data_IF_644622861584
#
_entry.id   IF_644622861584
#
_cell.length_a   1.000
_cell.length_b   1.000
_cell.length_c   1.000
_cell.angle_alpha   90.00
_cell.angle_beta   90.00
_cell.angle_gamma   90.00
#
_symmetry.space_group_name_H-M   'P 1'
#
loop_
_entity.id
_entity.type
_entity.pdbx_description
1 polymer ?
#
# COMPACT_ATOMS: atom_id res chain seq x y z
N UNK A 1 3.09 8.23 -13.75
CA UNK A 1 2.97 6.93 -13.03
C UNK A 1 4.04 6.16 -13.62
N UNK A 2 4.30 5.72 -14.63
CA UNK A 2 5.04 4.70 -14.93
C UNK A 2 6.51 4.50 -14.54
N UNK A 3 7.08 5.56 -13.99
CA UNK A 3 8.60 5.18 -13.55
C UNK A 3 8.05 4.56 -11.97
N UNK A 4 7.31 4.87 -11.22
CA UNK A 4 7.14 4.56 -10.34
C UNK A 4 7.05 2.76 -9.90
N UNK A 5 6.53 2.09 -11.52
CA UNK A 5 5.83 0.69 -11.60
C UNK A 5 7.56 0.30 -11.82
N UNK A 6 8.62 0.93 -12.62
CA UNK A 6 9.34 0.71 -13.02
C UNK A 6 10.63 0.37 -11.96
N UNK A 7 10.62 1.37 -11.44
CA UNK A 7 11.79 1.58 -9.82
C UNK A 7 11.22 0.65 -8.90
N UNK A 8 9.92 0.03 -8.34
CA UNK A 8 9.67 -1.13 -7.57
C UNK A 8 9.77 -2.56 -8.12
N UNK A 9 9.52 -2.43 -9.24
CA UNK A 9 9.67 -4.14 -9.96
C UNK A 9 10.90 -4.18 -10.74
N UNK A 10 12.16 -3.10 -10.48
CA UNK A 10 13.85 -3.15 -10.79
C UNK A 10 14.66 -3.52 -8.97
N UNK A 11 13.45 -2.42 -7.94
CA UNK A 11 13.95 -2.34 -6.82
C UNK A 11 13.80 -3.64 -6.10
N UNK A 12 13.00 -4.68 -6.34
CA UNK A 12 12.30 -5.89 -6.13
C UNK A 12 12.33 -7.21 -7.40
N UNK A 13 13.13 -7.49 -7.47
CA UNK A 13 13.03 -8.87 -8.89
C UNK A 13 12.98 -10.02 -8.00
N UNK A 14 12.69 -10.43 -7.23
CA UNK A 14 12.72 -11.54 -6.42
C UNK A 14 11.19 -11.92 -6.47
N UNK A 15 10.03 -11.00 -6.05
CA UNK A 15 9.10 -10.44 -6.29
C UNK A 15 8.16 -10.62 -7.52
N UNK A 16 8.67 -9.51 -8.72
CA UNK A 16 8.07 -9.38 -9.67
C UNK A 16 8.82 -9.97 -11.03
N UNK A 17 9.72 -10.51 -10.70
CA UNK A 17 10.42 -11.26 -12.15
C UNK A 17 10.88 -10.62 -13.77
N UNK A 18 11.02 -9.22 -13.24
CA UNK A 18 10.45 -8.41 -14.47
C UNK A 18 9.03 -8.00 -14.91
N UNK A 19 8.55 -8.78 -14.47
CA UNK A 19 7.17 -8.45 -14.76
C UNK A 19 6.42 -6.76 -13.92
N UNK A 20 5.76 -6.15 -14.18
CA UNK A 20 5.04 -5.24 -14.37
C UNK A 20 3.65 -5.64 -13.98
N UNK A 21 2.92 -5.34 -12.38
CA UNK A 21 1.71 -5.22 -12.16
C UNK A 21 1.07 -4.57 -12.62
N UNK A 22 -0.94 -4.57 -13.24
CA UNK A 22 -1.27 -3.77 -13.49
C UNK A 22 -1.90 -2.60 -12.38
N UNK A 23 -1.53 -1.22 -12.63
CA UNK A 23 -1.89 -0.42 -11.76
C UNK A 23 -2.89 0.52 -11.81
N UNK A 24 -4.27 0.06 -11.17
CA UNK A 24 -5.55 1.37 -11.28
C UNK A 24 -5.44 2.69 -11.47
N UNK A 25 -5.89 3.95 -12.10
CA UNK A 25 -5.68 5.41 -12.09
C UNK A 25 -6.27 5.44 -10.70
N UNK A 26 -6.87 4.77 -9.69
CA UNK A 26 -7.64 4.97 -8.74
C UNK A 26 -6.89 5.30 -7.56
N UNK A 27 -5.50 4.52 -7.85
CA UNK A 27 -4.48 4.04 -6.41
C UNK A 27 -4.05 5.24 -5.83
N UNK A 28 -4.29 5.16 -4.70
CA UNK A 28 -4.23 6.45 -3.51
C UNK A 28 -3.02 7.04 -3.41
N UNK A 29 -2.39 8.10 -3.36
CA UNK A 29 -1.26 8.62 -3.23
C UNK A 29 -0.65 7.99 -2.13
N UNK A 30 0.78 7.73 -2.51
CA UNK A 30 1.89 7.01 -1.57
C UNK A 30 1.96 5.62 -1.90
N UNK A 31 0.89 5.11 -2.52
CA UNK A 31 0.67 3.49 -3.12
C UNK A 31 2.09 3.12 -3.23
N UNK A 32 2.94 4.00 -3.54
CA UNK A 32 4.80 2.93 -4.18
C UNK A 32 5.21 2.81 -3.23
N UNK A 33 5.10 3.61 -1.67
CA UNK A 33 5.87 3.60 -0.69
C UNK A 33 5.48 2.53 0.17
N UNK A 34 4.06 2.29 0.23
CA UNK A 34 3.43 0.84 0.81
C UNK A 34 4.04 -0.27 0.37
N UNK A 35 3.89 -0.17 -1.01
CA UNK A 35 4.22 -1.43 -1.76
C UNK A 35 5.97 -1.68 -1.44
N UNK A 36 6.49 -0.60 -1.75
CA UNK A 36 7.97 -0.83 -0.94
C UNK A 36 8.43 -1.89 -0.08
N UNK A 37 7.59 -1.07 0.96
CA UNK A 37 7.29 -1.76 2.12
C UNK A 37 7.17 -2.98 2.61
N UNK A 38 6.35 -2.83 1.32
CA UNK A 38 5.40 -4.56 1.15
C UNK A 38 6.29 -5.83 1.09
N UNK A 39 7.16 -5.10 -0.15
CA UNK A 39 8.03 -6.30 -0.79
C UNK A 39 9.49 -6.25 0.21
N UNK A 40 10.07 -5.68 0.70
CA UNK A 40 10.83 -5.31 2.31
C UNK A 40 10.11 -6.66 2.91
N UNK A 41 8.90 -6.43 3.64
CA UNK A 41 8.57 -7.52 4.91
C UNK A 41 8.53 -8.86 3.98
N UNK A 42 8.22 -8.76 2.86
CA UNK A 42 8.11 -10.43 2.49
C UNK A 42 9.13 -11.06 2.00
N UNK A 43 10.43 -9.86 1.34
CA UNK A 43 11.75 -10.53 1.13
C UNK A 43 11.97 -11.05 2.64
N UNK A 44 12.11 -10.86 3.49
CA UNK A 44 12.59 -10.60 4.87
C UNK A 44 12.06 -12.19 6.03
N UNK A 45 10.86 -11.51 5.77
CA UNK A 45 9.99 -12.64 6.51
C UNK A 45 9.47 -14.32 6.02
N UNK A 46 9.14 -13.99 4.27
CA UNK A 46 9.16 -15.01 3.35
C UNK A 46 9.82 -16.08 3.12
N UNK A 47 10.09 -17.35 2.84
CA UNK A 47 11.14 -18.42 2.27
C UNK A 47 11.33 -17.91 1.13
N UNK A 48 12.76 -18.31 0.54
CA UNK A 48 13.28 -18.13 -0.82
C UNK A 48 11.79 -18.73 -1.95
N UNK A 49 11.58 -20.13 -1.18
CA UNK A 49 10.79 -20.90 -2.04
C UNK A 49 9.22 -20.36 -2.41
N UNK A 50 8.71 -19.61 -1.12
CA UNK A 50 7.57 -18.92 -0.98
C UNK A 50 7.69 -17.70 -1.94
N UNK A 51 8.98 -16.77 -2.44
CA UNK A 51 8.82 -15.73 -3.13
C UNK A 51 8.93 -16.22 -4.42
N UNK A 52 9.48 -17.19 -4.93
CA UNK A 52 9.60 -18.11 -6.08
C UNK A 52 8.47 -18.42 -6.60
N UNK A 53 7.60 -18.16 -5.94
CA UNK A 53 6.00 -18.84 -6.39
C UNK A 53 4.69 -17.30 -6.01
N UNK A 54 5.36 -16.10 -5.60
CA UNK A 54 4.74 -15.29 -5.55
C UNK A 54 4.81 -14.50 -6.70
N UNK A 55 3.50 -14.00 -7.17
CA UNK A 55 3.57 -13.02 -8.26
C UNK A 55 2.32 -11.76 -7.97
N UNK A 56 3.07 -10.57 -7.66
CA UNK A 56 2.02 -9.75 -7.68
C UNK A 56 0.98 -9.07 -8.75
N UNK A 57 0.33 -9.55 -9.37
CA UNK A 57 -0.90 -9.26 -10.59
C UNK A 57 -1.20 -7.55 -10.50
N UNK A 58 -2.38 -7.11 -9.75
CA UNK A 58 -3.06 -5.98 -9.64
C UNK A 58 -2.77 -5.52 -8.37
N UNK A 59 -2.95 -3.65 -8.74
CA UNK A 59 -3.07 -2.88 -7.58
C UNK A 59 -3.56 -2.02 -7.58
N UNK A 60 -5.21 -2.33 -6.91
CA UNK A 60 -5.90 -1.29 -7.17
C UNK A 60 -6.33 -0.63 -6.14
N UNK A 61 -7.40 0.30 -5.63
CA UNK A 61 -7.68 0.69 -4.76
C UNK A 61 -9.09 -0.11 -4.05
N UNK A 62 -9.20 -0.14 -2.85
CA UNK A 62 -10.40 -0.57 -2.27
C UNK A 62 -11.00 0.39 -1.74
N UNK A 63 -12.61 0.67 -1.56
CA UNK A 63 -13.10 1.50 -1.14
C UNK A 63 -12.76 2.89 -0.14
N UNK A 64 -12.92 4.07 -0.14
CA UNK A 64 -12.65 4.73 1.07
C UNK A 64 -10.59 4.89 1.38
N UNK A 65 -10.18 4.64 0.26
CA UNK A 65 -8.56 5.09 0.53
C UNK A 65 -7.52 3.49 0.52
N UNK A 66 -7.99 2.27 0.41
CA UNK A 66 -7.06 1.11 0.99
C UNK A 66 -6.74 0.94 -0.42
N UNK A 67 -5.69 0.32 -0.27
CA UNK A 67 -4.72 -0.06 -1.29
C UNK A 67 -5.37 -1.51 -1.03
N UNK A 68 -5.61 -2.16 -2.33
CA UNK A 68 -5.80 -3.85 -2.69
C UNK A 68 -4.58 -4.47 -3.78
N UNK A 69 -3.78 -5.16 -3.30
CA UNK A 69 -2.44 -5.88 -3.73
C UNK A 69 -2.85 -7.12 -4.04
N UNK A 70 -3.64 -7.76 -5.08
CA UNK A 70 -3.82 -8.57 -5.38
C UNK A 70 -2.60 -10.11 -6.19
N UNK A 71 -2.56 -10.60 -5.77
CA UNK A 71 -1.75 -11.23 -6.03
C UNK A 71 -1.99 -13.33 -6.22
N UNK A 72 -0.87 -14.00 -6.85
CA UNK A 72 -1.00 -15.45 -6.63
C UNK A 72 0.30 -15.75 -6.19
N UNK A 73 0.16 -17.29 -5.84
CA UNK A 73 0.94 -18.07 -5.22
C UNK A 73 0.73 -19.17 -6.26
N UNK A 74 2.28 -19.66 -7.02
CA UNK A 74 1.64 -20.66 -7.90
C UNK A 74 2.54 -22.15 -7.62
N UNK A 75 1.81 -23.66 -7.89
CA UNK A 75 1.96 -24.25 -7.34
C UNK A 75 1.83 -24.98 -6.12
N UNK A 76 2.44 -26.13 -5.56
CA UNK A 76 2.12 -26.86 -4.08
C UNK A 76 2.77 -25.54 -2.94
N UNK A 77 2.28 -24.95 -2.47
CA UNK A 77 2.22 -23.80 -1.04
C UNK A 77 1.88 -24.22 -0.14
N UNK A 78 2.48 -24.67 1.38
CA UNK A 78 1.68 -24.93 2.33
C UNK A 78 0.86 -24.17 2.70
N UNK A 79 -0.11 -24.10 3.62
CA UNK A 79 -1.37 -22.73 3.91
C UNK A 79 -0.43 -22.30 5.08
N UNK A 80 0.69 -22.56 5.78
CA UNK A 80 1.53 -21.52 6.33
C UNK A 80 2.09 -20.78 5.92
N UNK A 81 2.61 -21.09 4.36
CA UNK A 81 3.48 -20.25 3.55
C UNK A 81 1.84 -19.50 2.87
N UNK A 82 0.78 -19.50 2.52
CA UNK A 82 -0.23 -18.49 1.90
C UNK A 82 -0.84 -17.79 2.75
N UNK A 83 -0.99 -18.11 4.37
CA UNK A 83 -1.15 -17.46 5.31
C UNK A 83 -0.40 -16.64 5.88
N UNK A 84 0.64 -17.07 6.12
CA UNK A 84 2.00 -15.75 6.03
C UNK A 84 2.00 -14.58 4.89
N UNK A 85 1.88 -14.94 3.38
CA UNK A 85 2.03 -13.40 2.52
C UNK A 85 0.69 -12.80 2.27
N UNK A 86 -0.52 -13.58 2.64
CA UNK A 86 -1.73 -13.08 2.77
C UNK A 86 -1.78 -12.20 4.09
N UNK A 87 -0.96 -12.16 5.08
CA UNK A 87 -0.86 -11.28 6.44
C UNK A 87 -0.40 -10.38 6.72
N UNK A 88 1.46 -10.35 5.69
CA UNK A 88 2.00 -9.43 5.26
C UNK A 88 1.72 -8.48 3.94
N UNK A 89 0.30 -8.82 3.48
CA UNK A 89 0.25 -7.93 2.25
C UNK A 89 -1.12 -7.52 2.69
N UNK A 90 -1.82 -8.07 3.75
CA UNK A 90 -3.21 -7.50 4.52
C UNK A 90 -2.96 -6.44 5.40
N UNK A 91 -1.63 -6.42 6.47
CA UNK A 91 -0.85 -5.33 6.97
C UNK A 91 -0.18 -4.04 6.92
N UNK A 92 0.41 -4.29 5.55
CA UNK A 92 0.69 -2.70 4.19
C UNK A 92 -0.24 -2.46 3.81
N UNK A 93 -1.39 -3.12 3.15
CA UNK A 93 -2.74 -2.62 2.55
C UNK A 93 -3.46 -1.82 3.50
N UNK A 94 -3.50 -2.16 4.86
CA UNK A 94 -4.10 -1.22 5.85
C UNK A 94 -3.09 -0.30 6.42
N UNK A 95 -2.07 -0.15 6.37
CA UNK A 95 -1.25 1.37 6.84
C UNK A 95 -1.64 2.50 5.58
N UNK A 96 -2.13 2.38 4.32
CA UNK A 96 -2.76 2.99 3.51
C UNK A 96 -3.76 3.96 3.80
N UNK A 97 -4.58 3.46 4.91
CA UNK A 97 -5.63 4.37 5.82
C UNK A 97 -5.01 5.29 6.48
N UNK A 98 -3.92 5.28 7.14
CA UNK A 98 -3.00 6.14 8.22
C UNK A 98 -2.23 6.64 7.34
N UNK A 99 -2.28 6.68 5.94
CA UNK A 99 -1.33 8.11 5.47
C UNK A 99 -2.39 9.18 4.79
N UNK A 100 -1.65 10.07 4.24
CA UNK A 100 -1.87 11.09 3.93
C UNK A 100 -2.67 11.06 2.77
N UNK A 101 -4.14 12.12 1.99
CA UNK A 101 -4.77 11.83 0.81
C UNK A 101 -3.99 12.48 -0.30
N UNK A 102 -3.23 13.03 0.21
CA UNK A 102 -2.62 14.63 -0.76
C UNK A 102 -1.36 14.03 -1.09
N UNK A 103 -0.48 13.40 0.09
CA UNK A 103 1.05 12.98 -0.19
C UNK A 103 1.61 11.78 -0.04
N UNK A 104 0.23 11.17 0.18
CA UNK A 104 0.78 9.54 0.96
C UNK A 104 2.14 9.44 2.06
N UNK A 105 1.87 10.70 3.14
CA UNK A 105 2.80 10.24 4.36
C UNK A 105 2.35 9.79 5.15
N UNK A 106 2.79 8.80 5.78
CA UNK A 106 2.35 7.85 6.87
C UNK A 106 2.13 8.46 8.15
N UNK A 107 0.88 8.67 8.94
CA UNK A 107 0.23 9.71 9.95
C UNK A 107 0.70 9.14 11.26
N UNK A 108 0.40 7.51 11.14
CA UNK A 108 0.91 7.04 12.78
C UNK A 108 -0.45 6.54 13.31
N UNK A 109 -0.45 6.43 14.37
CA UNK A 109 -2.06 6.50 15.25
C UNK A 109 -2.90 7.81 15.09
N UNK A 110 -3.80 7.85 13.65
CA UNK A 110 -4.61 8.34 13.74
C UNK A 110 -6.17 7.59 13.53
N UNK A 111 -7.49 7.93 14.23
CA UNK A 111 -7.89 6.74 15.14
C UNK A 111 -8.99 6.12 14.40
N UNK A 112 -9.58 4.86 14.77
CA UNK A 112 -10.99 4.17 14.92
C UNK A 112 -12.13 4.37 14.09
N UNK A 113 -11.77 5.00 12.82
CA UNK A 113 -12.91 5.52 11.97
C UNK A 113 -12.44 5.56 10.55
N UNK A 114 -12.99 5.29 9.58
CA UNK A 114 -12.35 5.33 8.14
C UNK A 114 -12.52 6.99 7.12
N UNK A 115 -11.91 7.48 8.09
CA UNK A 115 -11.79 9.03 7.44
C UNK A 115 -10.66 9.35 6.91
N UNK A 116 -10.93 10.17 5.38
CA UNK A 116 -9.59 10.30 4.87
C UNK A 116 -8.74 11.65 5.69
N UNK A 117 -7.36 10.82 5.47
CA UNK A 117 -6.25 11.70 6.82
C UNK A 117 -4.99 12.51 5.95
N UNK A 118 -5.19 13.93 6.25
CA UNK A 118 -4.21 15.20 5.87
C UNK A 118 -3.13 15.16 7.07
N UNK A 119 -1.89 14.93 6.61
CA UNK A 119 -0.98 15.62 7.16
C UNK A 119 -0.83 17.05 7.83
N UNK A 120 0.60 17.32 8.64
CA UNK A 120 0.52 18.96 9.09
C UNK A 120 0.48 19.80 8.18
N UNK A 121 0.85 19.07 6.66
CA UNK A 121 1.86 20.04 5.79
C UNK A 121 0.66 20.14 4.74
N UNK A 122 -0.67 19.62 4.67
CA UNK A 122 -1.54 19.77 3.73
C UNK A 122 -3.30 19.88 5.03
N UNK A 123 -2.76 19.74 5.74
CA UNK A 123 -4.22 20.68 6.85
C UNK A 123 -4.64 21.75 6.74
N UNK A 124 -3.07 23.08 6.81
CA UNK A 124 -2.89 23.99 6.53
C UNK A 124 -3.64 24.73 5.12
N UNK A 125 -2.82 23.99 4.35
CA UNK A 125 -2.73 23.96 2.97
C UNK A 125 -4.54 24.68 1.94
N UNK A 126 -4.14 25.46 1.10
CA UNK A 126 -5.31 25.78 0.67
C UNK A 126 -5.66 24.58 -0.53
N UNK A 127 -6.81 23.33 0.30
CA UNK A 127 -6.99 22.15 -0.87
C UNK A 127 -8.01 22.87 -1.27
N UNK A 128 -8.47 22.05 -2.69
CA UNK A 128 -9.46 21.78 -3.80
C UNK A 128 -10.66 21.53 -2.57
N UNK A 129 -12.01 22.49 -2.52
CA UNK A 129 -13.38 21.95 -2.00
C UNK A 129 -13.94 21.11 -1.36
N UNK A 130 -13.29 19.71 -2.61
CA UNK A 130 -13.64 18.54 -2.45
C UNK A 130 -13.04 18.03 -0.87
N UNK A 131 -11.80 18.77 -0.48
CA UNK A 131 -11.49 18.24 0.05
C UNK A 131 -11.50 19.37 1.43
N UNK A 132 -11.92 20.52 1.40
CA UNK A 132 -12.49 21.22 2.25
C UNK A 132 -13.88 21.03 3.24
N UNK A 133 -14.21 19.94 2.72
CA UNK A 133 -15.22 19.61 3.66
C UNK A 133 -14.52 18.82 5.03
N UNK A 134 -13.62 18.52 5.66
CA UNK A 134 -13.35 17.52 5.87
C UNK A 134 -12.38 18.16 7.56
N UNK A 135 -12.23 19.45 7.41
CA UNK A 135 -11.62 20.28 8.50
C UNK A 135 -12.54 19.87 9.56
N UNK A 136 -12.49 18.79 10.78
CA UNK A 136 -12.40 19.06 11.79
C UNK A 136 -11.23 18.95 13.02
N UNK A 137 -11.45 20.31 14.00
CA UNK A 137 -10.75 20.68 14.62
C UNK A 137 -9.73 19.45 14.86
N UNK A 138 -8.28 19.25 15.00
CA UNK A 138 -7.54 18.70 15.82
C UNK A 138 -7.21 19.58 17.45
N UNK A 139 -8.27 19.26 18.65
CA UNK A 139 -8.38 19.55 19.66
C UNK A 139 -7.60 18.56 20.56
N UNK A 140 -6.38 19.37 20.97
CA UNK A 140 -5.66 18.86 21.76
C UNK A 140 -5.79 17.40 22.55
N UNK A 141 -4.37 17.04 22.75
CA UNK A 141 -4.23 16.01 23.71
C UNK A 141 -4.36 14.57 23.64
#
# INVERSE_FOLDING_TARGET
MQNAIETLVTSHPKIFKGKSPKVSPLVPVGWSKLLKILCKVLEEECTASTLAKLEIINITRRLRCFLKVEYKLKGKVSPQQAWTVRDKVFSVSHLCTYSCVVCGEYIGDSPKSISMILCEKHIHSALPASLKMFRRRVASA
#
